data_IF_816203516895
#
_entry.id   IF_816203516895
#
_cell.length_a   1.000
_cell.length_b   1.000
_cell.length_c   1.000
_cell.angle_alpha   90.00
_cell.angle_beta   90.00
_cell.angle_gamma   90.00
#
_symmetry.space_group_name_H-M   'P 1'
#
loop_
_entity.id
_entity.type
_entity.pdbx_description
1 polymer ?
#
# COMPACT_ATOMS: atom_id res chain seq x y z
N UNK A 1 13.04 9.36 4.85
CA UNK A 1 13.36 9.06 5.82
C UNK A 1 15.02 8.95 6.48
N UNK A 2 15.50 9.53 7.62
CA UNK A 2 16.94 9.03 7.90
C UNK A 2 17.26 7.59 8.25
N UNK A 3 18.35 7.33 7.65
CA UNK A 3 19.18 5.95 8.03
C UNK A 3 20.04 6.40 9.25
N UNK A 4 19.14 6.45 10.59
CA UNK A 4 20.10 6.41 11.77
C UNK A 4 18.98 5.71 13.01
N UNK A 5 19.06 5.63 13.74
CA UNK A 5 18.07 5.19 14.85
C UNK A 5 17.70 3.80 15.21
N UNK A 6 16.34 3.43 15.38
CA UNK A 6 15.88 2.52 15.62
C UNK A 6 14.55 2.75 14.57
N UNK A 7 14.17 1.71 13.41
CA UNK A 7 13.48 1.56 12.11
C UNK A 7 12.96 -0.53 12.23
N UNK A 8 11.53 -0.01 13.19
CA UNK A 8 10.43 -0.71 12.66
C UNK A 8 9.86 -1.51 11.16
N UNK A 9 10.16 -2.48 10.90
CA UNK A 9 9.72 -2.86 9.96
C UNK A 9 8.57 -4.11 9.92
N UNK A 10 7.20 -3.99 9.63
CA UNK A 10 6.21 -4.79 10.25
C UNK A 10 5.40 -4.89 8.91
N UNK A 11 4.81 -6.42 8.47
CA UNK A 11 3.90 -6.34 8.10
C UNK A 11 3.95 -7.86 6.75
N UNK A 12 2.99 -8.54 6.43
CA UNK A 12 2.97 -9.81 6.32
C UNK A 12 4.01 -9.92 4.62
N UNK A 13 4.25 -8.94 4.12
CA UNK A 13 4.69 -8.65 2.93
C UNK A 13 6.28 -7.59 2.40
N UNK A 14 6.05 -8.20 4.51
CA UNK A 14 7.77 -7.37 4.23
C UNK A 14 9.34 -8.03 4.12
N UNK A 15 8.97 -9.79 4.62
CA UNK A 15 9.81 -10.76 4.12
C UNK A 15 9.42 -11.86 3.21
N UNK A 16 9.22 -11.79 2.15
CA UNK A 16 8.44 -12.56 1.13
C UNK A 16 8.66 -12.16 -0.35
N UNK A 17 9.68 -13.60 -1.24
CA UNK A 17 10.38 -13.11 -2.57
C UNK A 17 9.00 -13.59 -3.34
N UNK A 18 7.80 -14.35 -3.19
CA UNK A 18 7.31 -14.93 -4.39
C UNK A 18 5.97 -14.30 -4.22
N UNK A 19 6.12 -13.30 -3.78
CA UNK A 19 4.67 -11.77 -3.56
C UNK A 19 5.52 -10.71 -4.30
N UNK A 20 6.62 -10.36 -4.50
CA UNK A 20 7.20 -9.17 -5.02
C UNK A 20 6.49 -8.57 -6.79
N UNK A 21 6.35 -10.05 -7.26
CA UNK A 21 6.41 -9.74 -8.83
C UNK A 21 4.84 -10.18 -9.62
N UNK A 22 3.98 -10.11 -8.59
CA UNK A 22 2.21 -10.18 -8.76
C UNK A 22 2.74 -11.63 -9.43
N UNK A 23 1.34 -11.62 -9.77
CA UNK A 23 0.40 -12.85 -10.49
C UNK A 23 0.91 -13.26 -11.57
N UNK A 24 1.59 -12.24 -12.99
CA UNK A 24 1.29 -12.64 -14.27
C UNK A 24 3.07 -12.87 -14.45
N UNK A 25 3.60 -12.48 -13.87
CA UNK A 25 5.06 -12.95 -13.99
C UNK A 25 5.40 -14.51 -13.92
N UNK A 26 5.61 -14.83 -15.61
CA UNK A 26 5.71 -16.52 -16.22
C UNK A 26 6.94 -16.89 -15.66
N UNK A 27 8.32 -16.11 -15.92
CA UNK A 27 9.79 -16.46 -15.97
C UNK A 27 10.14 -16.12 -14.73
N UNK A 28 9.41 -16.28 -13.36
CA UNK A 28 10.00 -15.66 -12.24
C UNK A 28 11.20 -17.03 -12.02
N UNK A 29 12.12 -16.03 -11.43
CA UNK A 29 13.37 -16.65 -10.40
C UNK A 29 13.11 -15.93 -8.65
N UNK A 30 12.38 -16.26 -8.11
CA UNK A 30 11.80 -15.47 -6.25
C UNK A 30 13.58 -15.76 -5.54
N UNK A 31 14.52 -17.01 -6.10
CA UNK A 31 15.57 -17.04 -5.10
C UNK A 31 16.44 -16.21 -5.47
N UNK A 32 16.56 -15.00 -6.66
CA UNK A 32 17.32 -13.74 -7.00
C UNK A 32 16.52 -12.62 -6.81
N UNK A 33 15.62 -12.49 -5.76
CA UNK A 33 14.54 -11.28 -5.51
C UNK A 33 15.33 -11.23 -4.32
N UNK A 34 15.18 -9.51 -3.74
CA UNK A 34 15.82 -9.03 -2.30
C UNK A 34 14.47 -8.78 -1.85
N UNK A 35 14.22 -9.84 -0.61
CA UNK A 35 13.26 -8.83 -0.02
C UNK A 35 13.68 -7.53 0.27
N UNK A 36 12.15 -6.46 1.08
CA UNK A 36 12.14 -5.62 1.48
C UNK A 36 13.11 -5.45 2.84
N UNK A 37 12.88 -6.67 3.67
CA UNK A 37 13.73 -6.52 4.77
C UNK A 37 15.42 -6.55 4.57
N UNK A 38 15.54 -8.25 3.66
CA UNK A 38 16.99 -7.94 3.31
C UNK A 38 17.16 -6.36 2.16
N UNK A 39 16.68 -5.76 1.41
CA UNK A 39 17.46 -4.91 1.13
C UNK A 39 17.38 -3.38 2.01
N UNK A 40 16.15 -3.55 3.33
CA UNK A 40 16.64 -2.46 4.63
C UNK A 40 17.82 -2.79 5.33
N UNK A 41 18.18 -4.35 5.58
CA UNK A 41 18.91 -4.79 6.50
C UNK A 41 20.31 -3.94 5.32
N UNK A 42 20.61 -4.39 4.27
CA UNK A 42 22.06 -3.53 3.44
C UNK A 42 21.85 -2.22 3.45
N UNK A 43 20.84 -1.77 3.24
CA UNK A 43 20.42 -0.14 3.08
C UNK A 43 21.33 0.57 4.32
N UNK A 44 20.48 -0.21 5.66
CA UNK A 44 21.04 0.67 7.11
C UNK A 44 22.30 -0.30 7.75
N UNK A 45 22.96 -0.83 7.31
CA UNK A 45 24.28 -1.62 7.68
C UNK A 45 25.22 -0.87 8.25
N UNK A 46 25.28 -0.70 9.66
CA UNK A 46 26.15 0.11 10.42
C UNK A 46 25.79 1.61 10.39
N UNK A 47 24.53 1.93 10.23
CA UNK A 47 23.60 3.17 10.30
C UNK A 47 22.71 3.43 11.11
N UNK A 48 22.04 2.00 11.29
CA UNK A 48 20.65 2.07 12.03
C UNK A 48 20.13 0.63 12.59
N UNK A 49 19.50 0.37 13.47
CA UNK A 49 18.98 -1.07 13.73
C UNK A 49 17.54 -1.18 12.96
N UNK A 50 17.70 -2.06 11.99
CA UNK A 50 15.91 -2.24 11.81
C UNK A 50 15.61 -3.63 12.55
N UNK A 51 14.10 -3.24 13.64
CA UNK A 51 13.55 -4.86 14.06
C UNK A 51 12.51 -5.29 13.18
N UNK A 52 12.45 -6.38 13.11
CA UNK A 52 11.36 -6.97 11.85
C UNK A 52 9.94 -7.71 12.91
N UNK A 53 8.87 -7.48 12.49
CA UNK A 53 8.05 -8.77 12.50
C UNK A 53 6.79 -8.59 11.73
N UNK A 54 6.23 -10.33 11.39
CA UNK A 54 5.59 -9.97 9.79
C UNK A 54 4.11 -9.12 10.76
N UNK A 55 3.54 -8.98 12.34
CA UNK A 55 3.02 -8.52 12.83
C UNK A 55 1.55 -8.98 12.43
N UNK A 56 1.06 -9.81 11.43
CA UNK A 56 -0.23 -10.18 11.53
C UNK A 56 -0.03 -11.41 10.00
N UNK A 57 -1.20 -11.84 9.98
CA UNK A 57 -1.81 -12.62 8.52
C UNK A 57 -2.15 -12.26 7.95
N UNK A 58 -2.14 -12.67 6.47
CA UNK A 58 -2.98 -11.35 5.12
C UNK A 58 -4.65 -11.54 5.54
N UNK A 59 -5.11 -12.51 5.68
CA UNK A 59 -6.26 -12.33 6.30
C UNK A 59 -6.33 -13.11 7.61
N UNK A 60 -7.58 -13.12 8.25
CA UNK A 60 -8.02 -13.92 9.48
C UNK A 60 -8.48 -15.22 9.26
N UNK A 61 -9.29 -15.24 8.27
CA UNK A 61 -9.71 -16.56 8.01
C UNK A 61 -8.34 -17.40 6.88
N UNK A 62 -7.82 -18.52 7.65
CA UNK A 62 -7.04 -19.17 7.27
C UNK A 62 -7.02 -19.67 5.76
N UNK A 63 -8.38 -20.71 5.27
CA UNK A 63 -8.48 -21.24 4.09
C UNK A 63 -9.07 -19.78 2.97
N UNK A 64 -8.98 -18.53 3.23
CA UNK A 64 -9.24 -17.58 2.40
C UNK A 64 -7.85 -17.06 2.18
N UNK A 65 -7.14 -17.22 3.00
CA UNK A 65 -5.82 -17.01 2.49
C UNK A 65 -4.84 -18.02 2.10
N UNK A 66 -4.78 -19.12 2.30
CA UNK A 66 -4.43 -20.46 1.42
C UNK A 66 -5.21 -20.54 -0.26
N UNK A 67 -6.33 -19.93 -0.53
CA UNK A 67 -7.10 -19.93 -2.00
C UNK A 67 -6.13 -18.90 -2.45
N UNK A 68 -5.95 -17.85 -1.42
CA UNK A 68 -5.05 -16.65 -2.36
C UNK A 68 -3.79 -16.70 -2.42
N UNK A 69 -3.49 -17.42 -1.93
CA UNK A 69 -1.44 -17.67 -2.39
C UNK A 69 -1.20 -18.46 -3.22
N UNK A 70 -1.87 -19.26 -3.79
CA UNK A 70 -1.39 -20.24 -4.90
C UNK A 70 -0.38 -20.68 -5.12
N UNK A 71 0.41 -21.13 -4.37
CA UNK A 71 1.85 -21.66 -4.25
C UNK A 71 3.10 -20.79 -3.94
N UNK A 72 2.39 -19.26 -3.70
CA UNK A 72 3.02 -18.42 -2.87
C UNK A 72 2.53 -18.28 -1.90
N UNK A 73 3.14 -19.13 -0.98
CA UNK A 73 2.80 -19.00 1.03
C UNK A 73 3.31 -17.74 1.63
N UNK A 74 2.49 -17.30 2.30
CA UNK A 74 2.85 -16.61 3.28
C UNK A 74 3.10 -17.11 5.25
N UNK A 75 3.71 -17.26 5.72
CA UNK A 75 3.63 -17.61 6.99
C UNK A 75 2.20 -17.24 7.58
N UNK A 76 1.92 -18.42 8.13
CA UNK A 76 0.46 -18.12 9.11
C UNK A 76 0.89 -18.09 10.64
N UNK A 77 0.58 -17.75 10.78
CA UNK A 77 0.65 -17.74 13.01
C UNK A 77 -0.46 -16.95 14.04
N UNK A 78 -0.05 -16.86 14.94
CA UNK A 78 -1.31 -16.69 15.63
C UNK A 78 -1.32 -15.17 16.16
N UNK A 79 -2.43 -14.65 15.38
CA UNK A 79 -2.70 -13.27 15.68
C UNK A 79 -2.24 -12.49 16.43
N UNK A 80 -2.57 -13.12 17.90
CA UNK A 80 -2.04 -12.21 18.72
C UNK A 80 -0.67 -12.32 19.77
N UNK A 81 -0.12 -13.23 19.00
CA UNK A 81 1.23 -13.67 19.79
C UNK A 81 2.09 -12.56 18.51
N UNK A 82 1.45 -12.57 17.43
CA UNK A 82 2.13 -11.39 16.16
C UNK A 82 2.17 -10.42 16.02
N UNK A 83 0.65 -9.77 16.61
CA UNK A 83 0.37 -8.43 17.17
C UNK A 83 1.34 -8.06 18.17
N UNK A 84 1.29 -9.04 19.35
CA UNK A 84 2.02 -8.38 20.78
C UNK A 84 3.46 -8.11 20.08
N UNK A 85 4.44 -9.57 19.30
CA UNK A 85 5.64 -9.01 18.83
C UNK A 85 5.74 -7.57 17.98
N UNK A 86 5.07 -7.44 16.96
CA UNK A 86 4.72 -6.10 16.41
C UNK A 86 4.67 -4.85 17.35
N UNK A 87 3.59 -4.54 18.23
CA UNK A 87 3.45 -3.70 19.30
C UNK A 87 4.76 -3.60 20.17
N UNK A 88 5.64 -4.71 20.41
CA UNK A 88 6.48 -4.68 21.01
C UNK A 88 7.89 -3.68 20.54
N UNK A 89 8.26 -3.99 19.27
CA UNK A 89 9.20 -3.73 18.10
C UNK A 89 8.97 -2.45 17.79
N UNK A 90 7.32 -1.62 17.81
CA UNK A 90 6.96 -0.66 17.41
C UNK A 90 7.33 0.54 18.36
N UNK A 91 7.29 -0.23 19.52
CA UNK A 91 7.49 1.03 20.72
C UNK A 91 9.03 0.96 21.43
N UNK A 92 9.65 0.40 20.46
CA UNK A 92 11.54 0.57 20.52
C UNK A 92 11.50 1.17 19.53
N UNK A 93 10.98 1.25 18.46
CA UNK A 93 11.35 1.96 17.05
C UNK A 93 11.13 4.10 17.28
N UNK A 94 11.82 4.33 16.29
CA UNK A 94 11.61 5.58 16.46
C UNK A 94 10.95 6.10 15.02
N UNK A 95 10.86 5.33 13.69
CA UNK A 95 10.22 5.11 12.78
C UNK A 95 9.02 3.64 12.44
N UNK A 96 8.23 3.23 11.86
CA UNK A 96 7.41 2.67 11.65
C UNK A 96 6.86 2.66 10.26
N UNK A 97 7.69 1.22 9.59
CA UNK A 97 7.15 0.74 7.86
C UNK A 97 6.42 0.05 8.06
N UNK A 98 5.54 -0.12 7.46
CA UNK A 98 4.56 -1.07 7.35
C UNK A 98 4.01 -1.40 5.41
N UNK A 99 4.65 -2.66 5.42
CA UNK A 99 4.70 -3.77 4.38
C UNK A 99 2.95 -4.12 4.28
N UNK A 100 1.85 -3.93 3.83
CA UNK A 100 0.85 -4.76 3.97
C UNK A 100 0.19 -4.18 2.82
N UNK A 101 -1.06 -5.10 2.73
CA UNK A 101 -2.17 -4.86 1.50
C UNK A 101 -2.37 -6.34 0.42
N UNK A 102 -2.77 -6.56 -0.21
CA UNK A 102 -2.72 -7.89 -0.72
C UNK A 102 -1.78 -8.39 -1.34
N UNK A 103 -1.48 -9.82 -1.27
CA UNK A 103 -0.83 -10.90 -2.11
C UNK A 103 -0.57 -10.76 -3.16
N UNK A 104 0.12 -11.48 -4.18
CA UNK A 104 0.03 -11.72 -5.44
C UNK A 104 -0.87 -11.89 -5.96
N UNK A 105 -1.49 -13.37 -5.53
CA UNK A 105 -2.60 -13.85 -6.22
C UNK A 105 -3.86 -13.41 -5.96
N UNK A 106 -3.71 -12.77 -4.93
CA UNK A 106 -5.28 -11.93 -4.58
C UNK A 106 -5.51 -10.87 -5.93
N UNK A 107 -4.45 -10.80 -6.69
CA UNK A 107 -5.25 -10.00 -8.07
C UNK A 107 -4.67 -10.36 -9.02
N UNK A 108 -5.73 -11.18 -10.23
CA UNK A 108 -4.84 -12.25 -11.09
C UNK A 108 -6.34 -12.50 -11.57
N UNK A 109 -5.80 -13.14 -12.93
CA UNK A 109 -6.93 -14.06 -13.19
C UNK A 109 -7.70 -15.05 -12.32
N UNK A 110 -9.06 -14.64 -12.58
CA UNK A 110 -10.37 -15.12 -11.47
C UNK A 110 -10.28 -14.63 -10.24
N UNK A 111 -9.78 -13.46 -9.84
CA UNK A 111 -9.39 -12.77 -8.26
C UNK A 111 -10.17 -11.55 -8.23
N UNK A 112 -11.11 -12.11 -8.68
CA UNK A 112 -12.23 -10.53 -7.69
C UNK A 112 -12.23 -10.69 -6.36
N UNK A 113 -12.75 -9.35 -6.31
CA UNK A 113 -13.03 -9.00 -4.53
C UNK A 113 -14.15 -8.38 -4.25
N UNK A 114 -14.94 -8.31 -3.36
CA UNK A 114 -16.26 -7.69 -3.00
C UNK A 114 -15.92 -6.50 -2.43
N UNK A 115 -15.34 -6.53 -1.91
CA UNK A 115 -14.77 -5.55 -0.81
C UNK A 115 -13.09 -5.02 -1.06
N UNK A 116 -12.81 -3.70 -1.64
CA UNK A 116 -11.22 -3.25 -1.81
C UNK A 116 -10.88 -2.26 -1.39
N UNK A 117 -11.07 -3.23 0.21
CA UNK A 117 -10.42 -2.00 1.35
C UNK A 117 -8.89 -3.01 1.81
N UNK A 118 -8.48 -2.70 2.51
CA UNK A 118 -7.28 -3.56 2.96
C UNK A 118 -7.77 -4.56 4.03
N UNK A 119 -7.33 -5.99 4.39
CA UNK A 119 -7.83 -7.13 4.45
C UNK A 119 -7.78 -6.57 6.07
N UNK A 120 -9.07 -6.80 6.75
CA UNK A 120 -9.11 -6.10 8.41
C UNK A 120 -8.58 -6.39 9.54
N UNK A 121 -7.96 -7.59 9.64
CA UNK A 121 -6.55 -8.06 10.38
C UNK A 121 -5.75 -7.06 10.24
N UNK A 122 -5.44 -6.66 8.91
CA UNK A 122 -3.99 -5.81 8.96
C UNK A 122 -4.41 -4.58 9.24
N UNK A 123 -5.38 -3.86 8.76
CA UNK A 123 -6.16 -2.49 9.34
C UNK A 123 -6.35 -2.57 10.53
N UNK A 124 -6.60 -3.48 11.55
CA UNK A 124 -6.33 -3.32 13.00
C UNK A 124 -5.38 -3.22 13.40
N UNK A 125 -4.35 -4.41 12.91
CA UNK A 125 -2.37 -3.93 13.55
C UNK A 125 -2.07 -3.05 13.34
N UNK A 126 -2.52 -1.57 11.60
CA UNK A 126 -1.65 -0.65 11.17
C UNK A 126 -2.49 0.10 12.20
N UNK A 127 -4.21 0.09 12.71
CA UNK A 127 -4.58 1.25 14.15
C UNK A 127 -3.83 0.92 15.18
N UNK A 128 -3.16 -0.31 15.55
CA UNK A 128 -3.01 -0.06 16.88
C UNK A 128 -1.63 0.22 16.73
N UNK A 129 -0.97 -0.11 15.91
CA UNK A 129 0.78 0.92 15.50
C UNK A 129 0.48 2.37 15.66
N UNK A 130 -0.20 2.66 14.60
CA UNK A 130 -0.58 4.31 14.88
C UNK A 130 -0.89 5.14 16.21
N UNK A 131 -1.39 3.99 17.48
CA UNK A 131 -1.79 4.70 19.03
C UNK A 131 -0.05 4.63 19.36
N UNK A 132 0.72 4.02 18.57
CA UNK A 132 1.93 4.06 19.28
C UNK A 132 2.72 5.55 19.44
N UNK A 133 2.01 6.45 18.64
CA UNK A 133 2.61 8.01 18.48
C UNK A 133 3.86 8.06 17.34
N UNK A 134 4.01 7.14 17.24
CA UNK A 134 5.41 6.78 16.05
C UNK A 134 5.12 7.29 14.46
N UNK A 135 6.10 7.78 14.00
CA UNK A 135 5.72 7.91 12.42
C UNK A 135 5.46 6.76 11.62
N UNK A 136 4.58 6.85 10.88
CA UNK A 136 3.94 5.06 10.08
C UNK A 136 4.51 5.66 8.49
N UNK A 137 4.90 4.98 8.06
CA UNK A 137 4.54 4.51 6.43
C UNK A 137 4.08 3.15 6.11
N UNK A 138 3.16 3.55 5.58
CA UNK A 138 2.38 2.35 4.47
C UNK A 138 2.92 2.32 3.32
N UNK A 139 3.41 1.04 2.88
CA UNK A 139 3.65 0.55 1.76
C UNK A 139 2.43 -0.58 1.12
N UNK A 140 1.45 0.34 0.86
CA UNK A 140 0.51 -0.48 -0.02
C UNK A 140 0.75 -1.57 -0.92
N UNK A 141 0.55 -2.69 -1.00
CA UNK A 141 0.76 -3.47 -2.14
C UNK A 141 -0.64 -3.54 -2.79
N UNK A 142 -0.58 -3.45 -3.95
CA UNK A 142 -2.07 -4.35 -4.08
C UNK A 142 -1.55 -4.48 -6.03
N UNK A 143 -2.76 -5.15 -6.34
CA UNK A 143 -2.80 -5.31 -7.86
C UNK A 143 -4.02 -4.81 -8.73
N UNK A 144 -4.64 -3.80 -8.01
CA UNK A 144 -6.02 -3.24 -8.62
C UNK A 144 -6.00 -2.14 -8.00
N UNK A 145 -6.77 -1.02 -7.96
CA UNK A 145 -7.02 0.23 -7.02
C UNK A 145 -8.00 0.15 -5.82
N UNK A 146 -7.09 -0.02 -5.36
CA UNK A 146 -7.56 -0.56 -3.30
C UNK A 146 -8.55 0.95 -2.98
N UNK A 147 -9.54 0.55 -1.97
CA UNK A 147 -10.08 1.80 -1.14
C UNK A 147 -9.07 2.15 -0.21
N UNK A 148 -8.46 3.57 0.02
CA UNK A 148 -7.57 3.58 0.74
C UNK A 148 -7.71 4.95 1.88
N UNK A 149 -9.71 5.01 1.96
CA UNK A 149 -10.04 6.69 2.14
C UNK A 149 -9.65 6.58 3.81
N UNK A 150 -9.80 5.10 4.94
CA UNK A 150 -9.18 4.88 6.17
C UNK A 150 -8.03 5.77 6.17
N UNK A 151 -7.01 4.72 5.73
CA UNK A 151 -5.55 5.05 5.29
C UNK A 151 -5.28 6.33 5.32
N UNK A 152 -5.82 6.75 4.20
CA UNK A 152 -5.45 8.65 4.34
C UNK A 152 -5.77 9.18 5.03
N UNK A 153 -6.62 9.31 5.65
CA UNK A 153 -7.03 10.30 7.03
C UNK A 153 -5.96 9.78 8.05
N UNK A 154 -5.43 8.55 8.40
CA UNK A 154 -5.04 8.21 9.55
C UNK A 154 -3.19 8.05 9.90
N UNK A 155 -2.67 7.93 8.53
CA UNK A 155 -1.60 7.46 7.79
C UNK A 155 -1.16 8.37 7.44
N UNK A 156 0.30 9.08 8.11
CA UNK A 156 0.76 10.50 7.43
C UNK A 156 1.40 10.14 6.47
N UNK A 157 1.87 8.91 5.78
CA UNK A 157 2.76 8.47 4.46
C UNK A 157 2.50 7.50 4.22
N UNK A 158 1.82 7.39 2.69
CA UNK A 158 1.37 6.36 1.82
C UNK A 158 2.27 5.90 0.48
N UNK A 159 2.65 5.04 0.03
CA UNK A 159 3.27 4.74 -0.88
C UNK A 159 2.50 3.52 -1.41
N UNK A 160 2.14 3.58 -2.26
CA UNK A 160 1.17 3.01 -3.30
C UNK A 160 2.75 1.81 -4.69
N UNK A 161 2.89 0.98 -3.71
CA UNK A 161 4.01 0.20 -4.01
C UNK A 161 3.79 -1.26 -5.47
N UNK A 162 2.13 -0.97 -5.63
CA UNK A 162 2.26 -2.52 -6.40
C UNK A 162 2.46 -3.73 -6.20
N UNK A 163 3.01 -4.61 -7.18
CA UNK A 163 3.96 -5.49 -7.26
C UNK A 163 5.18 -5.27 -8.10
N UNK A 164 6.31 -4.67 -7.64
CA UNK A 164 7.38 -4.02 -8.18
C UNK A 164 8.45 -4.67 -9.18
N UNK A 165 8.32 -6.36 -8.10
CA UNK A 165 9.20 -6.93 -9.67
C UNK A 165 10.85 -7.12 -8.49
N UNK A 166 11.92 -7.75 -9.23
CA UNK A 166 12.94 -7.92 -8.54
C UNK A 166 13.92 -7.01 -7.50
N UNK A 167 13.60 -6.16 -8.38
CA UNK A 167 14.08 -5.03 -7.78
C UNK A 167 13.85 -4.20 -6.74
N UNK A 168 12.60 -4.21 -6.95
CA UNK A 168 11.73 -3.47 -5.29
C UNK A 168 12.17 -3.29 -3.86
N UNK A 169 12.77 -3.94 -3.84
CA UNK A 169 13.19 -3.96 -2.71
C UNK A 169 14.15 -2.66 -1.96
N UNK A 170 15.28 -3.02 -3.25
CA UNK A 170 16.37 -1.62 -3.10
C UNK A 170 15.26 -0.30 -3.74
N UNK A 171 14.71 -0.32 -5.07
CA UNK A 171 14.04 0.87 -5.04
C UNK A 171 13.34 1.48 -4.01
N UNK A 172 12.71 0.48 -3.27
CA UNK A 172 11.87 1.31 -2.09
C UNK A 172 12.59 2.10 -1.31
N UNK A 173 14.05 1.22 -0.76
CA UNK A 173 14.84 1.78 0.05
C UNK A 173 15.59 3.41 -0.07
N UNK A 174 15.31 3.55 -1.72
CA UNK A 174 16.21 4.20 -2.91
C UNK A 174 15.29 5.56 -2.24
N UNK A 175 13.92 5.18 -2.64
CA UNK A 175 12.88 6.47 -2.13
C UNK A 175 12.63 6.21 -0.87
N UNK A 176 12.39 5.78 -0.07
CA UNK A 176 12.18 5.78 1.55
C UNK A 176 13.27 6.51 1.94
N UNK A 177 14.16 6.57 2.13
CA UNK A 177 15.80 7.29 2.44
C UNK A 177 16.18 8.42 1.53
N UNK A 178 15.06 8.61 0.75
CA UNK A 178 15.68 9.95 -0.09
C UNK A 178 16.95 9.83 -1.12
N UNK A 179 17.13 8.93 -0.91
CA UNK A 179 18.87 8.80 -2.04
C UNK A 179 17.72 8.54 -3.57
N UNK A 180 16.64 8.49 -3.83
CA UNK A 180 15.37 8.98 -4.83
C UNK A 180 14.47 9.77 -4.90
N UNK A 181 13.76 10.60 -5.41
CA UNK A 181 12.43 11.38 -5.05
C UNK A 181 11.94 10.06 -6.35
N UNK A 182 10.63 10.07 -6.05
CA UNK A 182 9.54 9.82 -5.90
C UNK A 182 8.91 10.32 -7.79
N UNK A 183 9.11 9.79 -8.23
CA UNK A 183 8.47 9.98 -9.81
C UNK A 183 7.33 9.52 -10.50
N UNK A 184 6.76 8.15 -9.74
CA UNK A 184 5.66 7.69 -10.12
C UNK A 184 4.32 8.50 -10.00
N UNK A 185 3.56 7.96 -10.97
CA UNK A 185 1.88 8.76 -10.44
C UNK A 185 1.29 7.68 -11.37
N UNK A 186 0.36 7.83 -10.08
CA UNK A 186 -0.56 6.31 -10.27
C UNK A 186 -1.43 6.54 -12.11
N UNK A 187 -1.56 5.18 -12.45
CA UNK A 187 -1.95 4.36 -13.75
C UNK A 187 -3.59 4.56 -13.85
N UNK A 188 -4.28 4.85 -12.40
CA UNK A 188 -5.41 4.47 -12.66
C UNK A 188 -6.24 5.66 -11.45
N UNK A 189 -7.42 5.76 -11.55
CA UNK A 189 -8.35 6.31 -10.37
C UNK A 189 -8.23 5.39 -9.08
N UNK A 190 -8.44 6.00 -7.92
CA UNK A 190 -8.55 5.40 -6.23
C UNK A 190 -9.69 5.35 -6.12
N UNK A 191 -10.91 4.86 -5.74
CA UNK A 191 -12.09 4.91 -5.57
C UNK A 191 -11.86 5.68 -3.79
N UNK A 192 -12.83 6.52 -3.84
CA UNK A 192 -13.22 6.46 -2.18
C UNK A 192 -14.21 5.16 -1.19
N UNK A 193 -14.81 4.69 -2.12
CA UNK A 193 -15.59 2.96 -1.45
C UNK A 193 -15.60 1.92 -2.84
N UNK A 194 -15.70 0.85 -2.47
CA UNK A 194 -15.97 -0.06 -3.82
C UNK A 194 -17.35 0.75 -4.39
N UNK A 195 -18.26 1.27 -3.82
CA UNK A 195 -19.48 1.33 -4.20
C UNK A 195 -19.51 2.45 -5.45
N UNK A 196 -18.50 3.09 -5.69
CA UNK A 196 -17.88 3.91 -6.74
C UNK A 196 -17.47 3.48 -7.77
N UNK A 197 -16.71 1.88 -7.87
CA UNK A 197 -16.39 1.37 -9.06
C UNK A 197 -17.80 1.01 -9.87
N UNK A 198 -17.59 0.67 -11.56
CA UNK A 198 -16.20 1.14 -12.36
C UNK A 198 -15.90 2.96 -11.91
N UNK A 199 -14.82 2.72 -11.83
CA UNK A 199 -14.60 4.66 -11.87
C UNK A 199 -13.75 5.11 -12.70
N UNK A 200 -13.67 5.40 -13.62
CA UNK A 200 -13.28 5.87 -15.13
C UNK A 200 -12.44 7.17 -15.08
N UNK A 201 -11.34 7.55 -15.38
CA UNK A 201 -10.70 8.88 -15.47
C UNK A 201 -11.04 10.05 -16.19
N UNK A 202 -11.73 8.76 -17.66
CA UNK A 202 -11.97 10.06 -18.67
C UNK A 202 -14.09 9.21 -18.98
N UNK A 203 -13.99 9.34 -17.81
CA UNK A 203 -15.69 9.38 -17.94
C UNK A 203 -16.67 10.72 -18.64
N UNK A 204 -17.76 10.18 -19.47
CA UNK A 204 -18.42 11.72 -19.76
C UNK A 204 -19.28 12.11 -18.74
N UNK A 205 -19.61 13.60 -19.12
CA UNK A 205 -20.99 13.81 -18.31
C UNK A 205 -22.20 13.60 -18.65
N UNK A 206 -23.08 13.57 -17.68
CA UNK A 206 -23.80 13.30 -17.55
C UNK A 206 -24.72 14.54 -17.88
N UNK A 207 -26.47 14.31 -17.59
CA UNK A 207 -27.27 15.08 -18.61
C UNK A 207 -27.17 16.56 -17.07
N UNK A 208 -27.19 16.20 -15.79
CA UNK A 208 -27.13 17.26 -14.48
C UNK A 208 -25.70 17.01 -13.80
N UNK A 209 -24.55 16.97 -14.32
CA UNK A 209 -23.71 16.73 -13.58
C UNK A 209 -23.19 17.38 -12.26
N UNK A 210 -22.03 16.94 -11.24
CA UNK A 210 -22.02 17.90 -10.48
C UNK A 210 -20.58 17.60 -9.83
N UNK A 211 -19.84 18.73 -9.55
CA UNK A 211 -18.38 19.21 -9.47
C UNK A 211 -18.05 17.44 -8.68
N UNK A 212 -17.06 17.17 -9.02
CA UNK A 212 -16.40 15.91 -8.25
C UNK A 212 -15.73 15.68 -7.17
N UNK A 213 -15.72 17.12 -6.22
CA UNK A 213 -15.52 17.60 -5.20
C UNK A 213 -16.38 17.99 -4.34
N UNK A 214 -17.83 17.47 -4.71
CA UNK A 214 -19.26 17.98 -4.35
C UNK A 214 -19.40 17.32 -3.28
N UNK A 215 -19.55 17.15 -1.97
CA UNK A 215 -19.61 16.52 -0.96
C UNK A 215 -21.02 17.10 -0.48
N UNK A 216 -21.59 17.44 -0.99
CA UNK A 216 -23.29 17.72 -0.67
C UNK A 216 -24.00 17.21 -1.68
N UNK A 217 -24.71 16.31 -0.71
CA UNK A 217 -26.11 15.67 -1.98
C UNK A 217 -26.69 16.76 -2.86
N UNK A 218 -27.16 16.53 -4.16
CA UNK A 218 -27.60 17.27 -5.07
C UNK A 218 -29.15 16.76 -5.63
N UNK A 219 -30.40 16.82 -4.63
CA UNK A 219 -31.18 16.50 -5.82
C UNK A 219 -31.64 16.66 -6.91
N UNK A 220 -32.10 16.16 -7.57
CA UNK A 220 -31.90 15.64 -9.27
C UNK A 220 -30.90 16.02 -10.10
N UNK A 221 -29.96 15.98 -9.36
CA UNK A 221 -28.15 15.66 -9.88
C UNK A 221 -27.31 14.50 -10.38
N UNK A 222 -26.49 13.71 -10.75
CA UNK A 222 -25.99 12.89 -11.11
C UNK A 222 -24.71 13.25 -10.08
N UNK A 223 -25.14 12.41 -8.85
CA UNK A 223 -24.84 12.05 -7.72
C UNK A 223 -24.91 10.88 -6.62
N UNK A 224 -23.93 10.83 -5.82
CA UNK A 224 -24.15 9.69 -5.05
C UNK A 224 -24.33 10.05 -3.38
N UNK A 225 -25.38 9.49 -2.51
CA UNK A 225 -26.26 10.24 -1.59
C UNK A 225 -24.88 10.69 -0.49
N UNK A 226 -24.27 9.42 -0.38
CA UNK A 226 -23.28 9.09 0.63
C UNK A 226 -21.81 9.54 0.86
N UNK A 227 -21.52 9.92 -0.44
CA UNK A 227 -19.94 10.23 -1.16
C UNK A 227 -19.86 10.85 -2.84
N UNK A 228 -18.96 11.63 -2.45
CA UNK A 228 -18.76 13.01 -3.70
C UNK A 228 -17.98 11.87 -4.90
N UNK A 229 -18.63 12.21 -6.09
CA UNK A 229 -18.52 11.60 -7.57
C UNK A 229 -16.74 11.31 -7.40
N UNK A 230 -16.04 12.35 -7.06
CA UNK A 230 -14.47 12.09 -7.78
C UNK A 230 -14.07 11.40 -6.90
N UNK A 231 -12.66 10.63 -8.00
CA UNK A 231 -11.70 9.72 -6.48
C UNK A 231 -11.06 9.94 -5.48
N UNK A 232 -10.89 8.99 -4.51
CA UNK A 232 -9.70 9.17 -3.44
C UNK A 232 -8.21 10.11 -3.71
N UNK A 233 -8.18 9.67 -5.06
CA UNK A 233 -6.38 9.74 -6.06
C UNK A 233 -7.15 9.70 -7.00
N UNK A 234 -6.97 10.51 -7.92
CA UNK A 234 -7.28 10.81 -9.30
C UNK A 234 -6.22 10.03 -10.00
N UNK A 235 -6.60 9.87 -11.46
CA UNK A 235 -5.51 9.60 -12.71
C UNK A 235 -4.40 10.46 -12.36
N UNK A 236 -2.89 9.71 -12.35
CA UNK A 236 -2.18 10.96 -12.45
C UNK A 236 -1.31 11.36 -11.33
N UNK A 237 -1.93 11.32 -10.08
CA UNK A 237 -1.57 11.57 -8.62
C UNK A 237 -0.64 11.01 -8.39
N UNK A 238 0.57 11.88 -7.44
CA UNK A 238 1.68 11.57 -7.17
C UNK A 238 2.49 12.49 -6.64
N UNK A 239 2.87 12.53 -5.05
CA UNK A 239 4.26 13.68 -4.68
C UNK A 239 5.14 12.78 -5.91
N UNK A 240 6.21 13.92 -4.82
CA UNK A 240 7.61 14.28 -5.34
C UNK A 240 8.13 14.61 -3.75
N UNK A 241 9.25 14.36 -3.94
CA UNK A 241 10.48 15.60 -2.66
C UNK A 241 10.92 16.50 -3.41
N UNK A 242 10.68 16.78 -4.41
CA UNK A 242 11.28 18.43 -4.95
C UNK A 242 9.99 18.70 -6.27
N UNK A 243 9.75 19.88 -6.21
CA UNK A 243 9.20 20.97 -7.02
C UNK A 243 9.30 20.64 -8.27
N UNK A 244 8.16 20.81 -9.08
CA UNK A 244 9.04 21.05 -10.98
C UNK A 244 7.88 22.14 -11.52
N UNK A 245 8.38 23.22 -12.15
CA UNK A 245 7.94 24.78 -12.96
C UNK A 245 8.06 24.27 -14.25
N UNK A 246 7.17 24.21 -14.94
CA UNK A 246 7.05 24.51 -16.11
C UNK A 246 6.62 25.74 -16.92
N UNK A 247 7.43 26.28 -17.74
CA UNK A 247 7.18 27.06 -18.16
C UNK A 247 7.83 27.41 -20.23
N UNK A 248 7.21 28.77 -20.42
CA UNK A 248 8.01 28.76 -21.71
C UNK A 248 7.41 28.28 -22.80
N UNK A 249 6.34 27.34 -22.74
CA UNK A 249 5.92 26.03 -23.66
C UNK A 249 5.46 27.01 -25.03
N UNK A 250 6.24 26.32 -26.17
CA UNK A 250 6.18 26.58 -27.37
C UNK A 250 5.81 25.90 -27.96
N UNK A 251 4.66 25.84 -29.24
CA UNK A 251 4.81 24.97 -30.26
C UNK A 251 5.22 25.47 -31.61
#
# INVERSE_FOLDING_TARGET
LKKEGKIALIGPLADTRNNIAGTWSVAQEPSKYTTIKEAMEHALAGRATLLYAQGSNIWRNKELQQNGEFGKPINWGNEAEMKAEALKIAKEADVIICAMGESAEMSGECGSRTNLEMPDVQRELLAELLKTGKPVVLLNFAGRPTVLTWEKAHVPAIMNVWFGGSEMGDALCDVIFGDKSPSGKLTTSMPKTTGQEPLYYNHQNTGRPVPDDNEKFAKFASNCLDVSNGPLYPFGYGLSYTYFSYSNFRL
#
